data_IF_484511057171
#
_entry.id   IF_484511057171
#
_cell.length_a   1.000
_cell.length_b   1.000
_cell.length_c   1.000
_cell.angle_alpha   90.00
_cell.angle_beta   90.00
_cell.angle_gamma   90.00
#
_symmetry.space_group_name_H-M   'P 1'
#
loop_
_entity.id
_entity.type
_entity.pdbx_description
1 polymer ?
#
# COMPACT_ATOMS: atom_id res chain seq x y z
N UNK A 1 -4.45 -32.36 -44.26
CA UNK A 1 -4.26 -30.75 -44.03
C UNK A 1 -3.97 -30.55 -42.75
N UNK A 2 -2.39 -29.73 -42.99
CA UNK A 2 -1.99 -29.98 -41.81
C UNK A 2 -2.17 -28.70 -40.53
N UNK A 3 -2.50 -29.10 -40.00
CA UNK A 3 -3.22 -27.54 -38.92
C UNK A 3 -2.45 -27.08 -38.21
N UNK A 4 -1.35 -26.27 -38.84
CA UNK A 4 -0.38 -25.99 -38.21
C UNK A 4 -0.97 -24.13 -37.70
N UNK A 5 -0.25 -24.37 -36.13
CA UNK A 5 -1.02 -23.11 -35.58
C UNK A 5 -0.39 -21.89 -36.28
N UNK A 6 -1.21 -20.72 -36.55
CA UNK A 6 -0.58 -19.77 -36.91
C UNK A 6 0.86 -19.32 -36.24
N UNK A 7 1.73 -18.43 -37.30
CA UNK A 7 2.98 -18.36 -36.57
C UNK A 7 3.22 -16.91 -35.90
N UNK A 8 3.75 -17.37 -34.52
CA UNK A 8 3.80 -15.71 -33.44
C UNK A 8 4.52 -14.98 -34.11
N UNK A 9 3.82 -13.76 -33.90
CA UNK A 9 3.83 -12.69 -34.46
C UNK A 9 5.57 -11.98 -34.07
N UNK A 10 5.75 -12.47 -32.68
CA UNK A 10 6.77 -12.34 -32.31
C UNK A 10 7.97 -13.46 -32.66
N UNK A 11 9.49 -12.96 -32.55
CA UNK A 11 10.21 -13.98 -32.50
C UNK A 11 11.71 -13.69 -31.30
N UNK A 12 12.01 -15.14 -30.60
CA UNK A 12 13.12 -14.61 -30.02
C UNK A 12 14.66 -15.30 -30.59
N UNK A 13 15.30 -13.86 -31.11
CA UNK A 13 16.55 -13.99 -31.71
C UNK A 13 17.57 -13.80 -30.65
N UNK A 14 18.91 -14.40 -30.35
CA UNK A 14 20.24 -13.88 -29.80
C UNK A 14 20.47 -12.85 -30.57
N UNK A 15 21.00 -11.55 -29.83
CA UNK A 15 22.25 -10.74 -30.01
C UNK A 15 23.37 -10.16 -29.11
N UNK A 16 24.30 -10.46 -29.04
CA UNK A 16 25.29 -9.64 -28.60
C UNK A 16 25.35 -11.08 -26.83
N UNK A 17 25.02 -12.44 -27.19
CA UNK A 17 25.10 -13.13 -26.24
C UNK A 17 23.68 -12.94 -25.33
N UNK A 18 22.59 -12.22 -26.00
CA UNK A 18 21.51 -11.83 -25.13
C UNK A 18 20.26 -12.18 -25.76
N UNK A 19 19.13 -13.00 -25.20
CA UNK A 19 17.70 -12.70 -26.14
C UNK A 19 16.98 -11.72 -25.97
N UNK A 20 16.81 -11.49 -26.99
CA UNK A 20 15.74 -10.21 -27.74
C UNK A 20 14.79 -10.58 -28.38
N UNK A 21 13.66 -10.24 -28.27
CA UNK A 21 12.08 -10.16 -28.81
C UNK A 21 11.96 -9.04 -29.57
N UNK A 22 12.01 -9.77 -31.02
CA UNK A 22 11.45 -8.77 -31.76
C UNK A 22 10.25 -9.06 -32.72
N UNK A 23 9.60 -8.21 -33.14
CA UNK A 23 8.46 -8.20 -33.86
C UNK A 23 8.78 -8.68 -35.34
N UNK A 24 7.98 -9.65 -36.10
CA UNK A 24 8.55 -10.12 -37.19
C UNK A 24 8.01 -9.04 -38.52
N UNK A 25 7.02 -8.36 -38.17
CA UNK A 25 6.29 -7.31 -39.61
C UNK A 25 7.75 -6.07 -39.44
N UNK A 26 7.53 -5.78 -38.21
CA UNK A 26 8.34 -4.58 -38.22
C UNK A 26 9.99 -4.69 -37.97
N UNK A 27 10.64 -5.47 -37.98
CA UNK A 27 11.96 -5.90 -36.95
C UNK A 27 12.12 -5.34 -36.10
N UNK A 28 11.52 -4.33 -35.40
CA UNK A 28 11.68 -3.73 -34.29
C UNK A 28 11.70 -4.52 -33.06
N UNK A 29 11.97 -4.21 -31.94
CA UNK A 29 12.14 -5.28 -30.57
C UNK A 29 10.56 -4.28 -30.22
N UNK A 30 9.57 -4.82 -29.72
CA UNK A 30 8.50 -3.99 -29.32
C UNK A 30 8.68 -3.53 -28.09
N UNK A 31 7.66 -2.46 -28.14
CA UNK A 31 7.97 -1.52 -26.64
C UNK A 31 8.03 -2.22 -25.41
N UNK A 32 8.34 -2.21 -24.39
CA UNK A 32 8.74 -2.53 -23.37
C UNK A 32 7.41 -2.88 -22.54
N UNK A 33 6.84 -3.70 -21.60
CA UNK A 33 6.09 -3.44 -20.66
C UNK A 33 5.95 -1.73 -20.00
N UNK A 34 6.71 -1.58 -19.54
CA UNK A 34 7.28 -0.11 -18.80
C UNK A 34 6.87 1.31 -19.43
N UNK A 35 7.21 0.93 -20.62
CA UNK A 35 7.01 1.79 -21.95
C UNK A 35 5.09 2.09 -22.38
N UNK A 36 4.51 0.94 -22.33
CA UNK A 36 3.13 0.39 -22.92
C UNK A 36 2.30 1.15 -21.48
N UNK A 37 2.91 1.04 -20.39
CA UNK A 37 2.20 1.61 -18.82
C UNK A 37 2.66 3.34 -18.81
N UNK A 38 3.60 3.60 -19.34
CA UNK A 38 3.98 4.86 -19.17
C UNK A 38 3.55 5.86 -20.64
N UNK A 39 2.51 5.26 -21.11
CA UNK A 39 2.31 5.96 -22.55
C UNK A 39 0.47 5.98 -22.16
N UNK A 40 -0.18 4.87 -21.55
CA UNK A 40 -1.13 5.11 -20.88
C UNK A 40 -1.68 5.59 -19.48
N UNK A 41 -0.58 6.10 -18.54
CA UNK A 41 -0.66 6.87 -18.07
C UNK A 41 -0.94 8.65 -18.62
N UNK A 42 -0.07 8.51 -19.58
CA UNK A 42 0.14 10.00 -20.20
C UNK A 42 -1.15 10.40 -20.96
N UNK A 43 -1.80 9.39 -21.53
CA UNK A 43 -3.28 8.90 -21.66
C UNK A 43 -4.15 9.76 -20.98
N UNK A 44 -4.19 8.98 -19.67
CA UNK A 44 -4.73 8.66 -18.52
C UNK A 44 -5.15 10.15 -17.50
N UNK A 45 -4.38 11.13 -18.04
CA UNK A 45 -3.48 12.38 -17.44
C UNK A 45 -2.99 11.97 -16.20
N UNK A 46 -2.34 10.80 -15.60
CA UNK A 46 -1.45 10.17 -14.49
C UNK A 46 -0.15 10.54 -14.58
N UNK A 47 0.59 11.94 -15.31
CA UNK A 47 1.63 11.89 -15.51
C UNK A 47 2.45 12.05 -13.69
N UNK A 48 3.35 11.27 -13.32
CA UNK A 48 4.34 11.34 -12.25
C UNK A 48 4.73 12.65 -12.37
N UNK A 49 5.16 13.41 -11.22
CA UNK A 49 5.89 14.67 -11.19
C UNK A 49 7.43 13.57 -11.43
N UNK A 50 8.02 13.86 -12.82
CA UNK A 50 9.34 13.64 -12.97
C UNK A 50 10.37 14.41 -12.35
N UNK A 51 10.82 14.01 -11.27
CA UNK A 51 12.28 14.60 -10.78
C UNK A 51 12.87 15.33 -12.07
N UNK A 52 12.82 16.42 -12.35
CA UNK A 52 14.41 17.21 -13.58
C UNK A 52 15.35 16.68 -12.94
N UNK A 53 15.32 15.69 -13.52
CA UNK A 53 17.13 14.98 -13.17
C UNK A 53 17.87 16.30 -13.23
N UNK A 54 18.26 16.56 -11.95
CA UNK A 54 19.28 17.74 -11.25
C UNK A 54 20.40 17.52 -12.17
N UNK A 55 20.99 18.44 -12.81
CA UNK A 55 22.02 18.59 -13.62
C UNK A 55 22.62 18.05 -12.67
N UNK A 56 23.54 17.45 -12.49
CA UNK A 56 24.61 17.33 -11.62
C UNK A 56 25.57 18.15 -12.44
N UNK A 57 25.79 19.29 -11.73
CA UNK A 57 27.24 19.64 -11.99
C UNK A 57 28.22 19.07 -12.25
N UNK A 58 28.95 19.12 -13.23
CA UNK A 58 30.57 18.44 -13.59
C UNK A 58 31.01 18.90 -12.55
N UNK A 59 31.24 18.20 -11.14
CA UNK A 59 32.32 18.12 -10.48
C UNK A 59 33.47 17.51 -10.84
N UNK A 60 34.82 18.29 -11.04
CA UNK A 60 35.77 18.14 -11.66
C UNK A 60 35.99 16.60 -10.93
N UNK A 61 36.61 15.77 -11.39
CA UNK A 61 37.01 14.58 -10.54
C UNK A 61 37.79 14.37 -9.72
N UNK A 62 37.62 14.36 -8.33
CA UNK A 62 38.07 14.05 -7.09
C UNK A 62 39.80 13.80 -7.52
N UNK A 63 40.80 14.25 -7.37
CA UNK A 63 41.86 14.15 -7.88
C UNK A 63 42.38 12.64 -7.61
N UNK A 64 42.68 11.85 -7.64
CA UNK A 64 43.43 10.64 -7.82
C UNK A 64 44.15 10.21 -6.59
N UNK A 65 43.60 9.91 -5.27
CA UNK A 65 43.56 9.49 -4.09
C UNK A 65 45.40 8.37 -4.48
N UNK A 66 46.32 8.87 -3.64
CA UNK A 66 47.09 8.21 -4.05
C UNK A 66 47.19 6.93 -3.42
N UNK A 67 47.55 5.96 -4.11
CA UNK A 67 47.50 4.41 -3.85
C UNK A 67 48.10 3.85 -2.86
N UNK A 68 47.64 2.93 -1.56
CA UNK A 68 48.05 2.84 -0.52
C UNK A 68 48.92 1.16 -0.87
N UNK A 69 50.01 1.40 0.03
CA UNK A 69 51.12 0.26 -0.17
C UNK A 69 50.01 -0.74 -0.29
N UNK A 70 50.51 -1.76 -0.55
CA UNK A 70 49.93 -3.04 -1.27
C UNK A 70 50.29 -3.68 0.30
N UNK A 71 49.05 -4.49 1.00
CA UNK A 71 49.03 -5.18 2.20
C UNK A 71 49.86 -6.78 1.78
N UNK A 72 50.73 -7.06 2.96
CA UNK A 72 51.74 -8.12 2.88
C UNK A 72 50.84 -9.43 2.34
N UNK A 73 52.11 -10.10 1.34
CA UNK A 73 51.11 -11.21 1.26
C UNK A 73 51.62 -12.98 1.66
N UNK A 74 49.99 -13.35 2.07
CA UNK A 74 49.85 -14.40 2.69
C UNK A 74 50.34 -15.72 1.90
N UNK A 75 51.00 -16.81 2.63
CA UNK A 75 51.71 -17.55 1.70
C UNK A 75 50.68 -18.21 0.73
N UNK A 76 51.55 -18.64 -0.29
CA UNK A 76 50.54 -19.66 -1.17
C UNK A 76 49.92 -20.96 -1.45
N UNK A 77 49.95 -21.57 0.36
CA UNK A 77 49.36 -23.09 0.96
C UNK A 77 48.27 -22.98 1.05
N UNK A 78 47.43 -21.59 1.71
CA UNK A 78 46.20 -21.61 1.70
C UNK A 78 44.93 -21.56 0.98
N UNK A 79 45.48 -20.91 -0.86
CA UNK A 79 44.72 -20.94 -2.28
C UNK A 79 44.17 -22.38 -2.51
N UNK A 80 45.20 -23.15 -2.05
CA UNK A 80 45.10 -24.89 -2.92
C UNK A 80 43.65 -25.38 -1.80
N UNK A 81 43.70 -25.07 -0.99
CA UNK A 81 42.04 -26.04 -0.44
C UNK A 81 40.97 -25.32 -0.38
N UNK A 82 41.35 -23.69 -0.84
CA UNK A 82 39.63 -23.58 -0.97
C UNK A 82 39.66 -23.60 -2.71
N UNK A 83 40.10 -24.14 -3.60
CA UNK A 83 39.88 -24.57 -5.17
C UNK A 83 39.51 -25.76 -5.17
N UNK A 84 39.36 -26.43 -4.09
CA UNK A 84 38.75 -28.14 -4.22
C UNK A 84 37.98 -28.34 -3.63
N UNK A 85 37.07 -27.55 -2.93
CA UNK A 85 35.71 -27.51 -2.25
C UNK A 85 34.56 -27.35 -3.24
N UNK A 86 35.18 -26.19 -4.18
CA UNK A 86 34.09 -25.97 -5.00
C UNK A 86 33.71 -26.19 -6.75
N UNK A 87 33.81 -27.59 -6.93
CA UNK A 87 33.73 -28.31 -7.97
C UNK A 87 32.76 -29.44 -7.62
N UNK A 88 31.58 -28.81 -7.39
CA UNK A 88 30.17 -29.51 -7.33
C UNK A 88 29.19 -28.01 -7.92
N UNK A 89 29.21 -28.24 -9.12
CA UNK A 89 28.52 -27.75 -10.02
C UNK A 89 27.08 -28.36 -9.95
N UNK A 90 26.07 -27.44 -9.55
CA UNK A 90 24.64 -28.83 -9.43
C UNK A 90 23.85 -28.64 -11.03
N UNK A 91 24.29 -28.20 -12.06
CA UNK A 91 23.26 -28.40 -13.17
C UNK A 91 23.99 -29.15 -14.58
N UNK A 92 24.70 -29.88 -14.36
CA UNK A 92 25.15 -31.15 -15.01
C UNK A 92 23.88 -32.06 -15.71
N UNK A 93 23.30 -31.84 -16.44
CA UNK A 93 21.81 -31.60 -17.10
C UNK A 93 22.04 -33.77 -17.70
N UNK A 94 21.27 -34.66 -17.95
CA UNK A 94 20.56 -35.34 -19.03
C UNK A 94 19.88 -36.73 -18.59
N UNK A 95 18.57 -36.43 -18.55
CA UNK A 95 17.73 -37.63 -20.20
C UNK A 95 16.39 -37.69 -19.48
N UNK A 96 15.42 -37.58 -20.34
CA UNK A 96 14.34 -37.85 -20.57
C UNK A 96 12.99 -37.83 -19.90
N UNK A 97 11.73 -37.21 -19.65
CA UNK A 97 10.66 -37.37 -20.61
C UNK A 97 10.13 -36.39 -21.07
N UNK A 98 8.88 -35.83 -21.76
CA UNK A 98 8.08 -34.85 -22.17
C UNK A 98 6.93 -34.62 -21.16
N UNK A 99 7.13 -33.73 -20.08
CA UNK A 99 5.85 -33.25 -19.21
C UNK A 99 5.42 -32.28 -19.56
N UNK A 100 4.12 -32.25 -19.57
CA UNK A 100 3.00 -30.91 -20.24
C UNK A 100 3.90 -29.29 -19.41
N UNK A 101 3.27 -28.51 -20.36
CA UNK A 101 3.84 -27.17 -19.59
C UNK A 101 3.27 -26.47 -18.18
N UNK A 102 4.27 -26.55 -17.43
CA UNK A 102 3.56 -26.02 -15.96
C UNK A 102 3.12 -24.68 -16.68
N UNK A 103 2.34 -24.23 -15.68
CA UNK A 103 2.08 -22.84 -16.05
C UNK A 103 2.71 -22.36 -14.73
N UNK A 104 3.37 -21.17 -15.40
CA UNK A 104 4.10 -20.31 -14.93
C UNK A 104 3.14 -19.96 -13.52
N UNK A 105 3.52 -20.61 -12.33
CA UNK A 105 3.43 -20.26 -11.07
C UNK A 105 3.93 -18.67 -10.78
N UNK A 106 3.88 -17.75 -11.27
CA UNK A 106 3.23 -16.55 -10.42
C UNK A 106 4.55 -16.58 -9.42
N UNK A 107 5.48 -15.39 -9.22
CA UNK A 107 5.94 -15.21 -8.03
C UNK A 107 4.84 -14.57 -7.21
N UNK A 108 4.23 -15.77 -6.64
CA UNK A 108 3.32 -15.16 -5.30
C UNK A 108 4.52 -14.35 -4.33
N UNK A 109 4.30 -13.27 -4.29
CA UNK A 109 5.53 -12.55 -3.05
C UNK A 109 5.16 -13.47 -2.38
N UNK A 110 5.84 -14.59 -1.66
CA UNK A 110 6.15 -15.14 -0.63
C UNK A 110 5.74 -14.45 0.78
N UNK A 111 4.44 -15.00 0.99
CA UNK A 111 3.47 -14.43 1.97
C UNK A 111 4.65 -14.41 3.26
N UNK A 112 4.90 -13.00 3.62
CA UNK A 112 5.82 -12.79 5.32
C UNK A 112 5.07 -13.42 5.73
N UNK A 113 4.65 -14.92 6.77
CA UNK A 113 3.86 -15.53 6.81
C UNK A 113 3.21 -14.34 8.74
N UNK A 114 3.16 -13.51 8.23
CA UNK A 114 2.80 -12.23 9.77
C UNK A 114 2.54 -10.59 9.64
N UNK A 115 2.84 -10.26 8.42
CA UNK A 115 2.82 -8.99 7.69
C UNK A 115 1.28 -8.80 7.35
N UNK A 116 0.60 -8.29 7.76
CA UNK A 116 -0.95 -8.28 7.34
C UNK A 116 -0.59 -6.49 6.70
N UNK A 117 -1.16 -6.73 5.29
CA UNK A 117 -1.50 -5.48 4.58
C UNK A 117 -2.65 -5.50 4.65
N UNK A 118 -3.01 -3.65 4.72
CA UNK A 118 -3.96 -3.08 4.52
C UNK A 118 -4.20 -2.00 3.25
N UNK A 119 -4.76 -2.01 2.18
CA UNK A 119 -4.80 -1.20 1.34
C UNK A 119 -6.02 -0.24 1.79
N UNK A 120 -5.28 1.41 1.72
CA UNK A 120 -6.09 2.39 1.86
C UNK A 120 -7.05 2.61 0.91
N UNK A 121 -7.94 3.57 1.19
CA UNK A 121 -8.97 3.47 0.10
C UNK A 121 -9.26 5.35 -0.21
N UNK A 122 -9.42 5.20 -1.56
CA UNK A 122 -9.33 6.63 -2.03
C UNK A 122 -9.78 8.02 -1.06
N UNK A 123 -10.84 7.69 -0.84
CA UNK A 123 -12.19 8.03 0.06
C UNK A 123 -11.86 8.97 1.68
N UNK A 124 -10.42 8.32 1.77
CA UNK A 124 -9.81 8.71 3.02
C UNK A 124 -8.40 8.90 2.83
N UNK A 125 -7.68 8.57 1.72
CA UNK A 125 -6.27 8.98 1.38
C UNK A 125 -6.26 9.70 0.63
N UNK A 126 -5.95 10.56 0.59
CA UNK A 126 -6.01 11.88 -0.16
C UNK A 126 -4.34 11.69 -1.61
N UNK A 127 -3.94 10.50 -1.39
CA UNK A 127 -2.79 10.13 -2.20
C UNK A 127 -2.51 8.95 -2.54
N UNK A 128 -4.00 8.34 -2.92
CA UNK A 128 -4.78 7.35 -3.73
C UNK A 128 -4.60 5.78 -2.62
N UNK A 129 -4.78 4.40 -3.43
CA UNK A 129 -4.87 3.52 -2.86
C UNK A 129 -3.47 2.89 -2.33
N UNK A 130 -3.13 2.69 -1.47
CA UNK A 130 -1.66 2.69 -0.99
C UNK A 130 -2.18 1.34 -0.23
N UNK A 131 -1.00 0.43 -0.43
CA UNK A 131 -0.38 -0.64 0.82
C UNK A 131 0.40 -0.60 1.67
N UNK A 132 -0.26 -0.42 2.63
CA UNK A 132 0.65 -0.30 3.92
C UNK A 132 0.78 -1.75 4.44
N UNK A 133 1.88 -2.17 4.46
CA UNK A 133 2.35 -2.96 5.32
C UNK A 133 2.66 -3.12 6.93
N UNK A 134 1.55 -3.57 7.57
CA UNK A 134 1.30 -3.11 9.41
C UNK A 134 2.26 -3.68 10.27
N UNK A 135 3.50 -3.54 10.64
CA UNK A 135 4.27 -4.63 11.78
C UNK A 135 3.41 -4.07 12.69
N UNK A 136 3.62 -5.09 13.83
CA UNK A 136 3.38 -5.44 15.05
C UNK A 136 2.65 -4.28 16.02
N UNK A 137 3.73 -3.32 15.73
CA UNK A 137 3.12 -1.98 16.74
C UNK A 137 1.76 -1.24 15.88
N UNK A 138 2.18 -1.18 14.62
CA UNK A 138 1.29 -0.06 13.98
C UNK A 138 -0.11 -1.42 14.28
N UNK A 139 -0.07 -2.52 14.38
CA UNK A 139 -1.30 -3.12 14.17
C UNK A 139 -2.12 -3.16 15.69
N UNK A 140 -1.17 -2.65 16.48
CA UNK A 140 -2.11 -2.58 18.15
C UNK A 140 -2.45 -0.75 18.15
N UNK A 141 -1.74 -0.31 17.91
CA UNK A 141 -2.23 1.12 17.83
C UNK A 141 -3.16 1.74 17.14
N UNK A 142 -3.42 0.68 16.12
CA UNK A 142 -4.86 1.05 14.95
C UNK A 142 -6.07 0.39 15.72
N UNK A 143 -5.49 -0.83 16.67
CA UNK A 143 -6.59 -1.62 17.11
C UNK A 143 -7.27 -1.13 18.37
N UNK A 144 -6.38 -0.62 18.86
CA UNK A 144 -6.97 -0.17 20.18
C UNK A 144 -7.20 1.37 20.15
N UNK A 145 -6.87 2.41 18.99
CA UNK A 145 -7.69 3.52 18.75
C UNK A 145 -8.58 3.80 18.82
N UNK A 146 -8.75 2.10 17.47
CA UNK A 146 -10.29 1.98 16.67
C UNK A 146 -11.23 1.36 17.65
N UNK A 147 -11.27 0.58 18.62
CA UNK A 147 -11.74 -0.30 19.63
C UNK A 147 -12.09 0.70 20.56
N UNK A 148 -11.23 1.64 21.32
CA UNK A 148 -11.93 2.57 22.31
C UNK A 148 -13.40 3.49 21.26
N UNK A 149 -12.72 4.02 20.25
CA UNK A 149 -13.65 5.38 19.77
C UNK A 149 -14.85 4.37 19.18
N UNK A 150 -14.97 2.95 18.73
CA UNK A 150 -16.33 2.09 18.47
C UNK A 150 -16.88 2.23 19.97
N UNK A 151 -16.18 1.44 21.09
CA UNK A 151 -16.92 1.77 22.33
C UNK A 151 -17.51 2.92 22.72
N UNK A 152 -16.91 4.14 22.45
CA UNK A 152 -17.60 5.42 23.12
C UNK A 152 -18.56 5.82 22.11
N UNK A 153 -18.47 5.73 20.73
CA UNK A 153 -19.46 5.50 19.86
C UNK A 153 -20.80 4.72 20.07
N UNK A 154 -20.75 3.50 20.75
CA UNK A 154 -21.65 2.91 20.87
C UNK A 154 -21.82 2.74 22.15
N UNK A 155 -21.44 3.44 23.27
CA UNK A 155 -22.27 3.90 24.65
C UNK A 155 -22.72 4.64 24.63
N UNK A 156 -22.80 6.10 23.61
CA UNK A 156 -23.50 7.02 23.17
C UNK A 156 -24.49 6.68 22.40
N UNK A 157 -24.17 5.84 21.33
CA UNK A 157 -25.77 5.54 20.79
C UNK A 157 -26.85 4.27 21.61
N UNK A 158 -26.28 4.20 22.98
CA UNK A 158 -27.26 3.40 23.30
C UNK A 158 -27.45 4.15 24.49
N UNK A 159 -26.94 4.98 25.17
CA UNK A 159 -27.25 6.33 25.96
C UNK A 159 -28.66 6.98 25.17
N UNK A 160 -28.16 7.34 24.04
CA UNK A 160 -29.32 8.45 23.09
C UNK A 160 -30.49 7.17 22.98
N UNK A 161 -30.37 6.26 22.45
CA UNK A 161 -31.70 5.49 22.09
C UNK A 161 -32.23 4.52 23.16
N UNK A 162 -32.03 4.78 24.18
CA UNK A 162 -32.62 3.88 25.57
C UNK A 162 -32.62 4.90 26.78
N UNK A 163 -31.30 5.45 27.20
CA UNK A 163 -31.00 6.37 28.34
C UNK A 163 -32.19 7.94 28.24
N UNK A 164 -31.92 7.95 27.27
CA UNK A 164 -32.24 9.80 26.75
C UNK A 164 -33.97 9.65 26.75
N UNK A 165 -34.44 9.04 25.71
CA UNK A 165 -35.77 9.03 26.30
C UNK A 165 -36.87 8.73 27.39
N UNK A 166 -35.72 7.99 28.33
CA UNK A 166 -36.31 7.09 29.60
C UNK A 166 -36.38 8.54 30.26
N UNK A 167 -35.17 9.61 30.41
CA UNK A 167 -34.55 10.63 31.00
C UNK A 167 -35.27 11.69 30.18
N UNK A 168 -35.70 11.96 29.04
CA UNK A 168 -36.78 12.63 28.91
C UNK A 168 -38.60 12.44 29.24
N UNK A 169 -38.81 11.42 29.04
CA UNK A 169 -40.17 10.98 29.21
C UNK A 169 -39.91 11.46 31.17
N UNK A 170 -39.13 10.76 31.98
CA UNK A 170 -39.35 11.11 33.74
C UNK A 170 -39.20 12.61 33.93
N UNK A 171 -38.12 12.94 33.06
CA UNK A 171 -38.13 14.81 33.22
C UNK A 171 -39.50 15.59 32.70
N UNK A 172 -40.43 15.08 31.70
CA UNK A 172 -41.75 15.23 31.14
C UNK A 172 -42.60 15.28 31.82
N UNK A 173 -42.66 13.72 32.90
CA UNK A 173 -43.88 13.53 33.77
C UNK A 173 -43.85 14.16 35.00
N UNK A 174 -42.06 14.25 35.65
CA UNK A 174 -42.11 15.24 36.80
C UNK A 174 -42.60 16.61 36.40
N UNK A 175 -42.18 17.54 35.25
CA UNK A 175 -42.94 18.33 34.98
C UNK A 175 -44.71 18.60 34.91
N UNK A 176 -44.78 17.58 33.95
CA UNK A 176 -46.84 18.16 33.96
C UNK A 176 -47.01 16.97 35.68
N UNK A 177 -46.45 16.67 36.15
CA UNK A 177 -47.18 15.91 37.46
C UNK A 177 -46.86 17.02 38.43
N UNK A 178 -46.02 18.25 38.38
CA UNK A 178 -45.76 18.99 39.67
C UNK A 178 -45.21 20.67 38.74
N UNK A 179 -45.25 20.31 37.36
CA UNK A 179 -45.27 21.55 36.98
C UNK A 179 -46.17 23.13 37.01
N UNK A 180 -47.43 22.64 37.87
CA UNK A 180 -48.54 23.50 38.45
C UNK A 180 -47.65 24.47 39.34
N UNK A 181 -47.14 23.93 40.16
CA UNK A 181 -46.21 23.90 41.36
C UNK A 181 -44.77 24.65 41.32
N UNK A 182 -44.70 24.29 40.11
CA UNK A 182 -43.18 25.20 40.02
C UNK A 182 -43.67 26.53 38.75
N UNK A 183 -43.93 26.26 37.74
CA UNK A 183 -44.45 27.12 36.41
C UNK A 183 -45.45 27.79 37.39
N UNK A 184 -46.90 27.81 37.93
CA UNK A 184 -47.71 28.65 38.54
C UNK A 184 -47.25 29.99 39.10
N UNK A 185 -45.95 29.87 40.15
CA UNK A 185 -45.76 30.84 40.58
C UNK A 185 -45.04 32.01 39.47
N UNK A 186 -44.31 31.37 38.79
CA UNK A 186 -42.82 32.00 37.72
C UNK A 186 -44.32 32.48 36.58
N UNK A 187 -44.95 31.80 36.11
CA UNK A 187 -46.19 32.09 35.43
C UNK A 187 -46.99 33.27 35.46
N UNK A 188 -47.67 33.42 36.98
CA UNK A 188 -48.23 34.60 37.73
C UNK A 188 -47.30 35.59 37.89
N UNK A 189 -46.02 35.53 38.22
CA UNK A 189 -45.37 36.94 38.30
C UNK A 189 -45.28 37.43 36.56
N UNK A 190 -44.82 36.58 35.95
CA UNK A 190 -45.04 37.30 34.35
C UNK A 190 -46.61 37.54 34.15
N UNK A 191 -47.48 37.39 34.32
CA UNK A 191 -48.82 37.79 34.22
C UNK A 191 -48.99 39.35 34.85
N UNK A 192 -48.54 38.99 36.20
CA UNK A 192 -48.24 40.48 36.93
C UNK A 192 -47.82 41.74 36.19
N UNK A 193 -46.43 41.27 35.77
CA UNK A 193 -46.10 42.37 35.46
C UNK A 193 -46.36 42.82 33.95
N UNK A 194 -46.93 42.10 33.19
CA UNK A 194 -47.83 41.88 32.05
C UNK A 194 -48.98 43.18 32.24
N UNK A 195 -49.38 43.07 33.35
CA UNK A 195 -50.95 43.97 33.55
C UNK A 195 -50.14 45.22 34.03
N UNK A 196 -49.70 45.00 34.88
CA UNK A 196 -49.03 46.48 35.48
C UNK A 196 -48.20 47.27 34.60
N UNK A 197 -47.78 46.66 33.26
CA UNK A 197 -47.31 47.33 32.25
C UNK A 197 -47.87 48.28 31.23
N UNK A 198 -49.13 47.44 31.59
CA UNK A 198 -50.03 47.85 30.16
C UNK A 198 -51.28 49.57 30.74
N UNK A 199 -51.14 49.40 32.01
CA UNK A 199 -51.13 50.80 32.42
C UNK A 199 -50.32 51.92 33.00
#
# INVERSE_FOLDING_TARGET
MADRPPPSRYAIVERGGRLVVLDRDTGRTPPTAAERMAEHDRRMGNEPIRPVARAVPEIPAPAKIPEAPPPPARPAADRAVAAKASRKQPWTNRDARPAAPARASRPTAAAASGRKTIVTGKWWDAKGPRTIALGPRGRQTLSSGFTTLALVLLVVAIAALFIAPLVAFAGAFLLFRFGGQILGPIGAGIVDRAVAARD
#
